data_IF_316027389881
#
_entry.id   IF_316027389881
#
_cell.length_a   1.000
_cell.length_b   1.000
_cell.length_c   1.000
_cell.angle_alpha   90.00
_cell.angle_beta   90.00
_cell.angle_gamma   90.00
#
_symmetry.space_group_name_H-M   'P 1'
#
loop_
_entity.id
_entity.type
_entity.pdbx_description
1 polymer ?
#
# COMPACT_ATOMS: atom_id res chain seq x y z
N UNK A 1 -2.75 6.34 21.64
CA UNK A 1 -1.25 6.94 21.53
C UNK A 1 -1.21 8.90 21.77
N UNK A 2 -0.52 9.48 21.60
CA UNK A 2 -1.22 11.04 20.49
C UNK A 2 -0.66 11.49 19.48
N UNK A 3 -1.20 10.56 18.78
CA UNK A 3 -1.07 10.62 16.88
C UNK A 3 -2.12 11.54 16.35
N UNK A 4 -3.05 11.79 16.86
CA UNK A 4 -3.62 12.79 16.42
C UNK A 4 -5.13 11.91 15.51
N UNK A 5 -4.76 10.52 16.03
CA UNK A 5 -6.07 9.47 15.61
C UNK A 5 -6.99 9.15 16.96
N UNK A 6 -8.14 9.32 16.63
CA UNK A 6 -9.08 8.96 17.65
C UNK A 6 -9.33 7.42 17.45
N UNK A 7 -7.93 6.07 18.29
CA UNK A 7 -8.18 5.42 17.97
C UNK A 7 -9.19 4.32 18.99
N UNK A 8 -9.74 5.12 20.27
CA UNK A 8 -10.33 4.69 21.09
C UNK A 8 -11.85 5.97 20.78
N UNK A 9 -12.98 4.89 20.95
CA UNK A 9 -14.39 5.39 20.47
C UNK A 9 -14.91 6.41 21.35
N UNK A 10 -14.32 6.48 22.28
CA UNK A 10 -14.62 8.12 23.37
C UNK A 10 -13.58 8.87 23.43
N UNK A 11 -12.02 8.84 22.49
CA UNK A 11 -11.72 9.88 22.28
C UNK A 11 -10.48 10.37 23.40
N UNK A 12 -10.58 9.29 24.64
CA UNK A 12 -9.64 9.52 25.50
C UNK A 12 -8.11 9.27 25.70
N UNK A 13 -8.28 8.42 24.32
CA UNK A 13 -6.51 8.45 24.10
C UNK A 13 -5.60 9.74 23.56
N UNK A 14 -6.74 11.08 22.78
CA UNK A 14 -6.44 12.11 22.74
C UNK A 14 -6.17 13.58 23.63
N UNK A 15 -6.64 12.99 24.90
CA UNK A 15 -6.90 13.63 25.89
C UNK A 15 -5.80 14.06 26.96
N UNK A 16 -5.48 14.36 27.54
CA UNK A 16 -4.03 14.92 28.53
C UNK A 16 -2.90 14.01 28.50
N UNK A 17 -2.58 14.14 26.82
CA UNK A 17 -1.34 14.26 26.58
C UNK A 17 -0.29 14.86 26.69
N UNK A 18 0.53 14.43 27.51
CA UNK A 18 1.98 14.66 27.72
C UNK A 18 2.34 15.74 26.18
N UNK A 19 3.63 16.47 26.69
CA UNK A 19 4.01 17.47 25.23
C UNK A 19 4.22 16.71 23.68
N UNK A 20 4.11 15.11 24.10
CA UNK A 20 4.49 14.80 22.08
C UNK A 20 3.38 14.41 21.65
N UNK A 21 3.25 14.70 20.58
CA UNK A 21 2.15 14.96 19.35
C UNK A 21 2.92 14.49 18.42
N UNK A 22 2.22 13.31 17.60
CA UNK A 22 2.62 12.73 16.69
C UNK A 22 1.72 13.00 15.17
N UNK A 23 1.51 13.05 13.66
CA UNK A 23 2.96 13.50 13.44
C UNK A 23 3.64 14.24 14.37
N UNK A 24 4.90 15.06 14.17
CA UNK A 24 5.61 16.40 14.94
C UNK A 24 5.27 18.02 14.21
N UNK A 25 4.34 17.84 13.14
CA UNK A 25 3.54 19.18 12.84
C UNK A 25 2.19 18.79 13.32
N UNK A 26 1.94 18.28 14.16
CA UNK A 26 0.61 18.72 15.52
C UNK A 26 0.93 19.92 16.00
N UNK A 27 -0.21 20.55 16.30
CA UNK A 27 -0.25 21.30 17.52
C UNK A 27 -0.74 20.83 18.84
N UNK A 28 0.49 20.44 20.19
CA UNK A 28 -0.85 20.70 21.25
C UNK A 28 -1.57 22.16 22.08
N UNK A 29 -2.85 22.13 22.01
CA UNK A 29 -3.79 23.17 22.45
C UNK A 29 -3.79 22.55 23.41
N UNK A 30 -3.97 23.32 24.95
CA UNK A 30 -5.00 22.64 26.40
C UNK A 30 -4.77 21.66 26.18
N UNK A 31 -3.85 20.91 26.68
CA UNK A 31 -3.73 18.99 26.97
C UNK A 31 -4.71 18.63 25.60
N UNK A 32 -5.11 18.71 24.66
CA UNK A 32 -5.04 18.15 23.00
C UNK A 32 -4.57 18.78 21.87
N UNK A 33 -4.54 16.99 21.44
CA UNK A 33 -3.06 17.17 20.39
C UNK A 33 -4.69 17.18 18.90
N UNK A 34 -4.18 18.86 17.91
CA UNK A 34 -5.24 18.69 16.63
C UNK A 34 -4.30 19.08 15.56
N UNK A 35 -4.54 18.69 14.24
CA UNK A 35 -4.16 18.05 12.79
C UNK A 35 -4.86 19.23 12.05
N UNK A 36 -4.45 19.73 10.92
CA UNK A 36 -4.98 20.85 10.59
C UNK A 36 -4.21 22.82 10.02
N UNK A 37 -3.09 22.67 10.81
CA UNK A 37 -2.61 23.88 10.77
C UNK A 37 -1.14 23.17 9.51
N UNK A 38 -0.50 24.30 8.89
CA UNK A 38 0.36 24.71 7.95
C UNK A 38 1.69 24.30 9.20
N UNK A 39 2.51 23.10 9.00
CA UNK A 39 3.56 23.36 9.14
C UNK A 39 4.70 23.60 8.54
N UNK A 40 5.63 24.64 9.03
CA UNK A 40 7.09 24.99 8.00
C UNK A 40 6.63 26.12 6.81
N UNK A 41 5.64 27.14 7.35
CA UNK A 41 4.85 28.11 6.34
C UNK A 41 5.83 29.84 6.32
N UNK A 42 6.90 29.56 6.46
CA UNK A 42 8.18 30.39 6.42
C UNK A 42 7.87 31.85 7.61
N UNK A 43 7.56 30.82 8.73
CA UNK A 43 7.65 31.74 10.12
C UNK A 43 6.10 32.46 10.57
N UNK A 44 5.30 31.80 10.08
CA UNK A 44 4.39 32.48 10.59
C UNK A 44 3.55 31.57 12.05
N UNK A 45 3.77 31.99 12.79
CA UNK A 45 3.45 31.00 13.72
C UNK A 45 1.62 30.73 14.25
N UNK A 46 1.18 29.51 13.94
CA UNK A 46 -0.50 28.90 13.78
C UNK A 46 -0.74 28.50 15.09
N UNK A 47 0.25 27.60 15.65
CA UNK A 47 0.58 26.77 16.90
C UNK A 47 0.97 27.99 18.23
N UNK A 48 -0.46 27.36 19.29
CA UNK A 48 0.35 28.35 20.47
C UNK A 48 1.67 27.99 21.70
N UNK A 49 2.27 26.85 21.24
CA UNK A 49 3.56 26.59 21.48
C UNK A 49 4.62 26.66 20.24
N UNK A 50 4.04 26.92 19.05
CA UNK A 50 4.89 27.43 18.13
C UNK A 50 5.97 26.62 17.20
N UNK A 51 5.33 24.92 17.45
CA UNK A 51 5.69 23.91 17.21
C UNK A 51 5.40 23.72 15.53
N UNK A 52 4.58 24.00 14.97
CA UNK A 52 4.49 24.17 13.57
C UNK A 52 5.99 24.75 12.54
N UNK A 53 6.53 25.77 14.14
CA UNK A 53 7.57 25.91 12.82
C UNK A 53 9.11 25.75 13.59
N UNK A 54 9.04 24.56 15.25
CA UNK A 54 10.01 24.44 15.50
C UNK A 54 10.17 23.16 15.21
N UNK A 55 10.09 22.06 14.70
CA UNK A 55 10.58 20.68 13.77
C UNK A 55 10.25 20.76 12.38
N UNK A 56 10.95 22.35 11.49
CA UNK A 56 11.11 22.07 10.32
C UNK A 56 12.50 21.64 10.49
N UNK A 57 13.11 20.32 9.80
CA UNK A 57 14.28 20.44 9.45
C UNK A 57 14.13 21.42 8.32
N UNK A 58 15.03 22.29 7.86
CA UNK A 58 15.57 22.91 6.76
C UNK A 58 15.87 21.97 5.69
N UNK A 59 14.76 21.74 4.71
CA UNK A 59 14.91 21.19 3.28
C UNK A 59 16.07 21.32 3.10
N UNK A 60 16.97 21.11 2.85
CA UNK A 60 18.52 21.27 3.10
C UNK A 60 18.92 21.31 1.35
N UNK A 61 18.28 22.41 0.70
CA UNK A 61 18.54 23.48 -0.01
C UNK A 61 18.23 24.39 0.89
N UNK A 62 20.10 24.69 1.51
CA UNK A 62 20.66 26.08 2.54
C UNK A 62 20.03 26.97 1.73
N UNK A 63 19.04 27.85 1.95
CA UNK A 63 19.19 29.54 1.33
C UNK A 63 20.73 29.26 1.00
N UNK A 64 21.20 29.32 -0.08
CA UNK A 64 22.46 29.29 -1.17
C UNK A 64 22.44 31.15 -0.85
N UNK A 65 23.65 31.18 0.34
CA UNK A 65 24.08 32.70 0.56
C UNK A 65 24.54 32.90 -0.07
N UNK A 66 24.17 33.27 -1.27
CA UNK A 66 25.28 34.23 -2.30
C UNK A 66 26.01 35.52 -1.48
N UNK A 67 27.31 35.51 -1.64
CA UNK A 67 27.83 36.98 -1.66
C UNK A 67 28.99 37.55 -2.55
N UNK A 68 29.15 38.45 -2.58
CA UNK A 68 30.30 39.37 -3.65
C UNK A 68 31.08 40.10 -3.10
N UNK A 69 32.36 38.81 -3.21
CA UNK A 69 33.40 39.41 -2.92
C UNK A 69 34.85 39.82 -3.91
N UNK A 70 36.26 39.99 -3.82
CA UNK A 70 36.95 40.23 -4.37
C UNK A 70 37.68 39.06 -4.86
N UNK A 71 37.80 38.90 -6.21
CA UNK A 71 38.14 38.04 -7.18
C UNK A 71 39.60 37.89 -7.63
N UNK A 72 40.35 39.32 -6.87
CA UNK A 72 41.85 39.33 -7.01
C UNK A 72 42.74 40.38 -6.05
N UNK A 73 43.89 40.20 -6.12
CA UNK A 73 44.54 40.84 -4.94
C UNK A 73 43.99 42.34 -5.14
N UNK A 74 43.83 43.04 -6.00
CA UNK A 74 43.52 44.31 -6.43
C UNK A 74 42.24 44.85 -6.19
N UNK A 75 41.67 43.80 -6.32
CA UNK A 75 39.59 43.99 -5.98
C UNK A 75 38.93 44.48 -7.13
N UNK A 76 39.45 44.47 -8.26
CA UNK A 76 39.31 44.93 -9.48
C UNK A 76 38.13 44.03 -10.31
N UNK A 77 38.26 42.95 -9.75
CA UNK A 77 37.23 42.17 -10.36
C UNK A 77 36.23 41.61 -9.06
N UNK A 78 35.30 41.68 -9.33
CA UNK A 78 33.76 40.69 -8.01
C UNK A 78 33.51 39.68 -8.31
N UNK A 79 33.48 38.62 -7.45
CA UNK A 79 32.49 37.19 -7.61
C UNK A 79 31.48 37.21 -7.06
N UNK A 80 30.38 36.64 -7.64
CA UNK A 80 29.67 35.69 -7.02
C UNK A 80 30.09 34.39 -6.19
N UNK A 81 30.05 34.77 -4.94
CA UNK A 81 30.27 33.16 -4.73
C UNK A 81 29.19 32.73 -3.45
N UNK A 82 29.01 31.14 -3.40
CA UNK A 82 28.21 30.55 -2.44
C UNK A 82 28.87 30.81 -1.09
N UNK A 83 28.51 31.36 0.05
CA UNK A 83 29.05 31.31 1.15
C UNK A 83 28.51 29.43 1.78
N UNK A 84 30.00 29.09 2.11
CA UNK A 84 29.88 28.28 2.73
C UNK A 84 29.53 26.41 2.43
N UNK A 85 29.74 26.21 1.25
CA UNK A 85 29.38 25.25 0.32
C UNK A 85 30.62 24.44 0.30
N UNK A 86 32.05 24.82 1.35
CA UNK A 86 33.43 24.26 1.14
C UNK A 86 34.15 24.40 0.01
N UNK A 87 33.90 25.07 -1.01
CA UNK A 87 34.73 25.77 -2.55
C UNK A 87 34.86 27.15 -2.23
N UNK A 88 35.99 27.20 -2.49
CA UNK A 88 36.19 28.84 -2.15
C UNK A 88 36.63 29.14 -3.66
N UNK A 89 35.29 30.56 -3.66
CA UNK A 89 35.35 31.08 -4.64
C UNK A 89 36.14 32.69 -4.57
N UNK A 90 36.12 33.01 -3.31
CA UNK A 90 36.76 34.71 -2.72
C UNK A 90 38.14 34.39 -3.22
N UNK A 91 38.90 35.50 -3.68
CA UNK A 91 40.46 35.30 -3.25
C UNK A 91 40.72 35.18 -2.07
N UNK A 92 39.59 36.14 -1.02
CA UNK A 92 39.98 36.40 0.51
C UNK A 92 39.64 35.08 1.47
N UNK A 93 39.02 34.15 0.60
CA UNK A 93 38.44 32.94 1.42
C UNK A 93 37.43 33.48 2.15
N UNK A 94 36.96 34.27 2.23
CA UNK A 94 35.73 35.25 2.91
C UNK A 94 34.84 34.05 2.98
N UNK A 95 33.85 33.79 1.86
CA UNK A 95 33.09 32.75 1.63
C UNK A 95 33.02 31.67 2.71
N UNK A 96 34.62 30.80 3.12
CA UNK A 96 34.79 29.55 3.43
C UNK A 96 35.21 29.55 4.38
N UNK A 97 35.74 30.96 5.14
CA UNK A 97 36.82 31.01 6.17
C UNK A 97 37.01 31.95 6.91
N UNK A 98 35.96 32.87 7.12
CA UNK A 98 36.07 34.03 7.98
C UNK A 98 34.75 34.25 8.92
N UNK A 99 34.67 32.85 9.24
CA UNK A 99 33.70 32.33 10.82
C UNK A 99 32.63 32.38 10.47
N UNK A 100 31.68 32.79 9.17
CA UNK A 100 30.63 33.38 9.13
C UNK A 100 29.81 31.68 8.82
N UNK A 101 31.05 30.56 8.65
CA UNK A 101 30.26 29.68 8.46
C UNK A 101 30.04 28.70 9.93
N UNK A 102 28.96 27.64 9.99
CA UNK A 102 29.01 26.73 10.70
C UNK A 102 29.79 25.64 10.75
N UNK A 103 30.61 25.19 9.83
CA UNK A 103 31.77 24.22 9.61
C UNK A 103 32.35 24.96 8.73
N UNK A 104 33.75 25.15 9.30
CA UNK A 104 34.65 26.28 9.05
C UNK A 104 35.27 25.00 7.96
N UNK A 105 35.98 25.35 6.57
CA UNK A 105 36.68 24.18 6.03
C UNK A 105 37.65 23.74 6.32
N UNK A 106 38.31 22.51 6.23
CA UNK A 106 39.64 22.18 6.84
C UNK A 106 40.92 23.09 6.36
N UNK A 107 40.78 23.37 5.09
CA UNK A 107 41.86 24.08 4.60
C UNK A 107 42.26 25.32 4.48
N UNK A 108 40.81 26.08 5.68
CA UNK A 108 41.11 27.62 6.31
C UNK A 108 42.60 27.50 6.78
N UNK A 109 42.85 26.64 7.36
CA UNK A 109 44.10 26.64 8.37
C UNK A 109 45.64 26.36 7.17
N UNK A 110 45.40 26.37 6.38
CA UNK A 110 46.50 26.29 5.05
C UNK A 110 46.37 27.61 4.04
N UNK A 111 45.99 28.54 4.66
CA UNK A 111 45.90 29.77 3.76
C UNK A 111 47.21 30.08 2.86
N UNK A 112 48.46 29.37 3.23
CA UNK A 112 49.91 29.78 2.53
C UNK A 112 49.65 29.09 0.84
N UNK A 113 48.71 28.26 1.17
CA UNK A 113 48.80 27.71 -0.44
C UNK A 113 48.00 28.04 -1.28
N UNK A 114 47.18 29.39 -1.13
CA UNK A 114 46.63 29.96 -1.74
C UNK A 114 47.05 31.59 -2.37
N UNK A 115 48.58 31.52 -2.45
CA UNK A 115 49.03 32.90 -3.12
C UNK A 115 49.00 32.58 -4.90
N UNK A 116 47.74 33.03 -4.79
CA UNK A 116 48.15 32.90 -6.66
C UNK A 116 49.11 34.00 -7.26
N UNK A 117 49.80 33.78 -7.95
CA UNK A 117 50.63 34.61 -9.08
C UNK A 117 49.61 34.83 -10.70
N UNK A 118 48.92 33.97 -10.61
CA UNK A 118 48.30 33.54 -11.78
C UNK A 118 46.34 33.63 -12.36
N UNK A 119 46.33 33.69 -10.72
CA UNK A 119 44.38 33.89 -10.73
C UNK A 119 44.19 33.12 -9.12
N UNK A 120 42.70 34.08 -8.99
CA UNK A 120 42.14 33.29 -7.57
C UNK A 120 41.77 32.15 -7.59
N UNK A 121 41.58 30.88 -8.69
CA UNK A 121 41.38 29.33 -8.85
C UNK A 121 42.29 28.76 -9.30
N UNK A 122 43.36 28.85 -9.03
CA UNK A 122 44.67 28.19 -9.30
C UNK A 122 45.74 27.73 -8.13
N UNK A 123 45.53 26.71 -8.02
CA UNK A 123 46.21 26.39 -6.37
C UNK A 123 47.60 25.50 -6.83
N UNK A 124 48.83 26.07 -5.69
CA UNK A 124 50.47 25.51 -6.14
C UNK A 124 50.26 24.54 -5.13
N UNK A 125 50.54 23.27 -5.66
CA UNK A 125 50.79 22.02 -4.41
C UNK A 125 52.79 22.61 -3.77
N UNK A 126 52.92 21.75 -2.52
CA UNK A 126 54.03 22.04 -2.35
C UNK A 126 55.44 21.31 -2.75
N UNK A 127 55.20 21.10 -4.03
CA UNK A 127 55.96 20.62 -4.69
C UNK A 127 55.79 21.20 -6.12
N UNK A 128 56.82 22.59 -6.39
CA UNK A 128 56.87 23.58 -7.34
C UNK A 128 56.17 23.48 -8.70
N UNK A 129 55.37 22.41 -8.91
CA UNK A 129 55.05 22.33 -10.56
C UNK A 129 53.60 21.54 -10.64
N UNK A 130 52.36 21.32 -10.13
CA UNK A 130 51.17 20.97 -9.99
C UNK A 130 50.49 21.83 -9.33
N UNK A 131 49.46 22.61 -10.72
CA UNK A 131 48.38 23.57 -10.30
C UNK A 131 47.09 22.56 -9.96
N UNK A 132 46.18 23.22 -9.52
CA UNK A 132 44.68 22.45 -9.59
C UNK A 132 43.89 23.15 -9.39
N UNK A 133 42.69 23.65 -9.51
CA UNK A 133 41.84 24.33 -10.28
C UNK A 133 40.59 24.36 -8.45
N UNK A 134 40.10 25.14 -8.24
CA UNK A 134 39.64 25.96 -6.79
C UNK A 134 37.79 24.65 -7.95
N UNK A 135 37.38 24.24 -8.72
CA UNK A 135 36.30 23.63 -8.99
C UNK A 135 36.65 22.06 -8.74
N UNK A 136 37.82 21.57 -8.67
CA UNK A 136 38.22 20.48 -7.66
C UNK A 136 38.79 19.78 -6.49
N UNK A 137 38.51 20.74 -5.89
CA UNK A 137 38.03 20.90 -4.11
C UNK A 137 36.54 20.18 -4.14
N UNK A 138 36.32 19.23 -3.19
CA UNK A 138 35.09 18.43 -2.71
C UNK A 138 34.73 17.84 -4.02
N UNK A 139 35.15 17.64 -4.68
CA UNK A 139 34.83 17.36 -6.75
C UNK A 139 34.91 15.43 -6.89
N UNK A 140 34.93 14.53 -5.31
CA UNK A 140 35.00 13.44 -4.96
C UNK A 140 35.86 12.95 -5.36
N UNK A 141 37.08 13.43 -6.01
CA UNK A 141 38.42 13.11 -6.38
C UNK A 141 39.88 13.18 -6.15
N UNK A 142 40.47 12.80 -5.30
CA UNK A 142 42.26 13.20 -4.68
C UNK A 142 42.51 13.88 -5.85
N UNK A 143 43.38 15.02 -5.33
CA UNK A 143 44.06 15.39 -6.49
C UNK A 143 45.67 14.60 -6.27
N UNK A 144 46.49 14.78 -7.32
CA UNK A 144 47.50 14.23 -7.63
C UNK A 144 48.63 14.74 -6.95
N UNK A 145 48.29 15.78 -5.67
CA UNK A 145 49.17 16.24 -4.92
C UNK A 145 50.14 15.36 -3.94
N UNK A 146 51.57 15.67 -3.76
CA UNK A 146 52.31 15.60 -3.03
C UNK A 146 53.18 16.17 -1.98
N UNK A 147 52.82 16.60 -0.58
CA UNK A 147 51.98 15.71 0.23
C UNK A 147 50.39 16.38 -0.05
N UNK A 148 49.67 15.13 -0.03
CA UNK A 148 48.16 14.65 -0.01
C UNK A 148 47.60 16.11 0.83
N UNK A 149 46.77 16.93 0.14
CA UNK A 149 46.06 17.26 1.19
C UNK A 149 44.71 16.94 1.46
N UNK A 150 45.11 16.72 2.09
CA UNK A 150 44.21 15.86 3.12
C UNK A 150 42.62 15.92 3.69
N UNK A 151 42.58 18.00 3.72
CA UNK A 151 41.49 18.53 4.02
C UNK A 151 40.24 19.02 2.42
N UNK A 152 41.09 18.60 1.47
CA UNK A 152 40.67 18.96 0.16
C UNK A 152 39.07 18.45 -0.26
N UNK A 153 38.60 16.96 0.44
CA UNK A 153 36.89 16.05 0.65
C UNK A 153 36.41 16.72 1.80
N UNK A 154 37.15 17.07 3.25
CA UNK A 154 36.35 16.97 3.94
C UNK A 154 36.13 18.38 4.27
N UNK A 155 34.53 18.13 4.61
CA UNK A 155 33.67 19.51 5.23
C UNK A 155 32.75 19.66 3.80
N UNK A 156 32.48 19.13 3.08
CA UNK A 156 31.67 19.66 2.00
C UNK A 156 30.04 19.20 2.02
N UNK A 157 29.50 20.44 2.52
CA UNK A 157 27.79 19.92 2.71
C UNK A 157 27.11 19.62 1.61
N UNK A 158 27.43 19.98 0.24
CA UNK A 158 26.53 19.65 -1.10
C UNK A 158 26.97 18.48 -1.41
N UNK A 159 27.31 17.65 -0.29
CA UNK A 159 27.87 16.45 -0.80
C UNK A 159 27.52 15.03 0.25
N UNK A 160 27.88 13.80 -0.11
CA UNK A 160 27.22 12.45 0.29
C UNK A 160 28.58 11.64 0.06
N UNK A 161 29.27 11.24 1.30
CA UNK A 161 30.17 10.54 1.29
C UNK A 161 29.95 8.74 1.11
N UNK A 162 30.71 8.57 0.20
CA UNK A 162 30.48 7.23 -0.15
C UNK A 162 31.54 5.83 0.95
N UNK A 163 30.96 5.25 1.74
CA UNK A 163 31.33 4.45 2.45
C UNK A 163 32.75 3.34 2.12
N UNK A 164 32.59 3.06 0.97
CA UNK A 164 33.80 2.94 0.34
C UNK A 164 33.69 2.87 -1.18
N UNK A 165 35.18 2.52 -1.93
CA UNK A 165 35.31 2.33 -3.21
C UNK A 165 36.10 3.59 -3.90
N UNK A 166 36.84 3.74 -4.96
CA UNK A 166 37.59 5.00 -5.77
C UNK A 166 36.35 6.29 -5.51
N UNK A 167 35.75 6.17 -5.35
CA UNK A 167 34.66 7.56 -5.44
C UNK A 167 34.56 8.12 -4.23
N UNK A 168 34.97 9.39 -3.18
CA UNK A 168 34.76 9.32 -2.15
C UNK A 168 34.04 10.19 -1.86
N UNK A 169 33.30 11.36 -2.66
CA UNK A 169 31.63 11.76 -2.50
C UNK A 169 31.42 12.09 -3.85
N UNK A 170 30.17 12.19 -3.28
CA UNK A 170 29.17 12.43 -4.74
C UNK A 170 28.14 13.76 -4.70
N UNK A 171 27.45 14.37 -5.46
CA UNK A 171 26.56 15.36 -5.60
C UNK A 171 25.34 14.86 -4.50
N UNK A 172 24.64 15.61 -3.62
CA UNK A 172 24.00 15.38 -2.68
C UNK A 172 22.35 14.69 -3.28
N UNK A 173 22.45 16.12 -5.02
CA UNK A 173 21.64 15.43 -5.64
C UNK A 173 21.00 13.96 -6.39
N UNK A 174 22.29 13.45 -6.32
CA UNK A 174 22.41 12.26 -6.91
C UNK A 174 22.38 11.03 -5.85
N UNK A 175 21.94 11.47 -4.74
CA UNK A 175 21.87 10.52 -3.21
C UNK A 175 20.22 10.07 -3.64
N UNK A 176 20.06 8.75 -3.83
CA UNK A 176 18.47 8.17 -3.84
C UNK A 176 17.51 8.73 -5.20
N UNK A 177 18.75 8.51 -5.67
CA UNK A 177 17.83 8.98 -7.30
C UNK A 177 18.07 7.39 -8.39
N UNK A 178 17.89 6.70 -7.63
CA UNK A 178 17.92 5.25 -7.95
C UNK A 178 19.22 4.92 -9.21
N UNK A 179 20.29 5.18 -9.30
CA UNK A 179 21.64 4.91 -10.46
C UNK A 179 22.26 5.12 -8.93
N UNK A 180 23.30 3.85 -8.83
CA UNK A 180 24.86 4.03 -8.26
C UNK A 180 25.57 4.23 -8.81
N UNK A 181 25.86 5.48 -8.17
CA UNK A 181 27.39 6.52 -8.55
C UNK A 181 28.23 6.06 -7.71
N UNK A 182 28.16 5.99 -5.98
CA UNK A 182 29.31 5.07 -5.47
C UNK A 182 29.28 3.38 -5.19
N UNK A 183 30.62 2.61 -6.00
CA UNK A 183 31.07 1.51 -5.74
C UNK A 183 29.70 0.80 -5.38
N UNK A 184 29.95 1.23 -3.76
CA UNK A 184 29.46 0.29 -3.06
C UNK A 184 27.87 0.54 -2.65
N UNK A 185 27.44 1.07 -3.51
CA UNK A 185 26.02 1.59 -3.80
C UNK A 185 25.28 2.54 -2.27
N UNK A 186 26.17 2.93 -1.55
CA UNK A 186 25.75 3.76 -0.33
C UNK A 186 24.92 4.94 -0.47
N UNK A 187 25.44 5.48 -1.73
CA UNK A 187 24.03 6.35 -2.18
C UNK A 187 22.70 6.42 -2.12
N UNK A 188 22.80 4.85 -3.17
CA UNK A 188 21.38 4.05 -3.32
C UNK A 188 20.67 3.70 -2.17
N UNK A 189 21.00 3.43 -0.67
CA UNK A 189 20.67 2.04 0.51
C UNK A 189 20.11 3.41 1.23
N UNK A 190 18.74 2.33 1.91
CA UNK A 190 17.95 3.26 3.00
C UNK A 190 17.06 4.35 2.46
N UNK A 191 17.01 4.83 1.29
CA UNK A 191 15.70 6.00 0.54
C UNK A 191 14.78 5.69 1.09
N UNK A 192 13.95 6.81 1.84
CA UNK A 192 12.82 6.44 2.30
C UNK A 192 11.49 6.66 1.44
N UNK A 193 11.84 7.69 0.26
CA UNK A 193 11.06 7.89 -0.58
C UNK A 193 10.79 7.51 -1.99
N UNK A 194 11.49 5.88 -1.69
CA UNK A 194 12.23 4.91 -3.32
C UNK A 194 11.42 3.46 -2.72
N UNK A 195 10.71 2.57 -3.78
CA UNK A 195 10.60 1.58 -3.38
C UNK A 195 11.79 0.65 -4.48
N UNK A 196 12.24 -0.10 -3.59
CA UNK A 196 13.34 -1.26 -4.27
C UNK A 196 12.83 -2.56 -5.27
N UNK A 197 12.84 -2.15 -6.04
CA UNK A 197 12.57 -3.51 -6.81
C UNK A 197 13.04 -4.70 -6.53
N UNK A 198 12.39 -5.69 -7.02
CA UNK A 198 13.11 -7.25 -6.10
C UNK A 198 14.19 -7.75 -7.01
N UNK A 199 13.93 -7.73 -8.36
CA UNK A 199 14.98 -7.81 -9.38
C UNK A 199 16.45 -6.90 -9.47
N UNK A 200 16.09 -6.02 -8.55
CA UNK A 200 16.91 -4.94 -9.09
C UNK A 200 16.88 -4.23 -10.23
N UNK A 201 15.91 -4.32 -11.01
CA UNK A 201 16.21 -3.88 -12.59
C UNK A 201 15.09 -2.94 -12.57
N UNK A 202 14.64 -1.46 -12.51
CA UNK A 202 15.90 -0.11 -12.28
C UNK A 202 16.33 -0.89 -10.51
N UNK A 203 17.45 -0.72 -9.90
CA UNK A 203 17.28 -0.63 -8.42
C UNK A 203 16.62 0.06 -7.91
N UNK A 204 16.18 1.17 -7.77
CA UNK A 204 14.60 1.40 -7.10
C UNK A 204 13.82 2.42 -7.91
N UNK A 205 12.69 3.03 -7.39
CA UNK A 205 11.62 3.36 -8.55
C UNK A 205 11.00 5.04 -7.59
N UNK A 206 10.93 5.68 -7.56
CA UNK A 206 10.31 6.72 -6.37
C UNK A 206 8.79 5.60 -6.20
N UNK A 207 8.95 6.28 -4.56
CA UNK A 207 7.69 5.62 -4.09
C UNK A 207 5.64 5.71 -4.44
N UNK A 208 5.92 6.68 -5.65
CA UNK A 208 4.57 7.60 -5.74
C UNK A 208 4.57 6.72 -7.36
N UNK A 209 5.34 5.71 -7.88
CA UNK A 209 5.07 4.88 -8.85
C UNK A 209 4.59 3.23 -8.23
N UNK A 210 5.03 3.22 -7.10
CA UNK A 210 4.52 1.93 -6.57
C UNK A 210 2.77 2.09 -6.39
N UNK A 211 2.46 0.82 -7.20
CA UNK A 211 1.23 0.36 -7.43
C UNK A 211 0.18 1.59 -8.15
N UNK A 212 0.86 2.03 -9.26
CA UNK A 212 0.59 3.08 -10.13
C UNK A 212 -0.52 2.41 -11.22
N UNK A 213 -0.77 0.75 -11.13
CA UNK A 213 -0.82 0.44 -12.59
C UNK A 213 0.03 0.12 -13.63
N UNK A 214 0.66 0.83 -13.72
CA UNK A 214 2.20 0.59 -14.80
C UNK A 214 3.23 -0.15 -13.84
N UNK A 215 3.54 -1.56 -14.76
CA UNK A 215 5.38 -1.91 -14.44
C UNK A 215 6.19 -0.62 -14.48
N UNK A 216 6.88 -0.50 -13.68
CA UNK A 216 8.30 0.53 -13.80
C UNK A 216 9.42 -0.46 -13.37
N UNK A 217 9.44 -1.25 -12.63
CA UNK A 217 10.22 -2.79 -12.47
C UNK A 217 10.33 -3.85 -13.27
N UNK A 218 11.07 -4.19 -13.85
CA UNK A 218 11.39 -5.12 -15.05
C UNK A 218 10.31 -6.41 -14.87
N UNK A 219 10.62 -6.44 -13.01
CA UNK A 219 9.98 -8.06 -12.47
C UNK A 219 8.41 -7.64 -11.96
N UNK A 220 7.55 -6.57 -12.63
CA UNK A 220 6.39 -6.17 -12.07
C UNK A 220 6.40 -5.88 -10.29
N UNK A 221 7.69 -5.92 -9.75
CA UNK A 221 7.30 -5.69 -8.41
C UNK A 221 6.77 -4.72 -7.61
N UNK A 222 6.79 -3.82 -8.11
CA UNK A 222 6.03 -2.15 -8.26
C UNK A 222 4.70 -2.56 -7.63
N UNK A 223 3.85 -3.08 -8.75
CA UNK A 223 2.67 -3.90 -9.14
C UNK A 223 1.95 -4.48 -7.89
N UNK A 224 3.22 -5.81 -7.61
CA UNK A 224 3.06 -6.79 -6.80
C UNK A 224 3.78 -7.11 -5.59
N UNK A 225 3.65 -5.97 -4.72
CA UNK A 225 4.71 -6.21 -3.53
C UNK A 225 4.74 -7.32 -2.93
N UNK A 226 5.59 -7.68 -2.02
CA UNK A 226 5.55 -8.81 -1.00
C UNK A 226 4.55 -8.33 0.26
N UNK A 227 4.03 -7.33 0.24
CA UNK A 227 2.92 -7.18 1.14
C UNK A 227 1.75 -7.71 1.10
N UNK A 228 1.58 -8.18 -0.16
CA UNK A 228 -0.03 -8.64 -0.19
C UNK A 228 -0.11 -10.46 -0.23
N UNK A 229 1.63 -10.61 0.16
CA UNK A 229 1.66 -12.27 0.67
C UNK A 229 0.27 -12.26 2.22
N UNK A 230 0.54 -11.18 3.12
CA UNK A 230 -0.37 -11.42 4.34
C UNK A 230 -1.23 -11.81 4.34
N UNK A 231 -2.13 -11.71 3.25
CA UNK A 231 -3.23 -12.47 3.24
C UNK A 231 -3.48 -14.09 3.49
N UNK A 232 -4.46 -14.12 4.59
CA UNK A 232 -4.48 -15.90 4.50
C UNK A 232 -4.69 -16.53 3.55
N UNK A 233 -5.95 -16.23 2.53
CA UNK A 233 -6.78 -16.68 1.58
C UNK A 233 -6.50 -16.61 0.40
N UNK A 234 -5.48 -15.61 -0.54
CA UNK A 234 -4.89 -15.69 -1.36
C UNK A 234 -3.09 -14.77 -1.38
N UNK A 235 -2.71 -15.14 -2.45
CA UNK A 235 -1.24 -14.84 -2.16
C UNK A 235 -0.63 -14.10 -3.63
N UNK A 236 0.10 -13.17 -3.65
CA UNK A 236 0.72 -12.53 -5.07
C UNK A 236 0.50 -13.51 -6.02
N UNK A 237 0.99 -14.54 -6.32
CA UNK A 237 1.34 -16.02 -7.01
C UNK A 237 -0.08 -16.89 -7.63
N UNK A 238 -0.66 -16.95 -5.94
CA UNK A 238 -2.13 -18.00 -6.45
C UNK A 238 -3.06 -17.58 -5.75
N UNK A 239 -4.40 -18.01 -6.77
CA UNK A 239 -5.62 -17.38 -6.02
C UNK A 239 -6.23 -18.22 -5.04
N UNK A 240 -5.85 -18.76 -4.25
CA UNK A 240 -6.02 -19.68 -3.14
C UNK A 240 -4.28 -19.95 -2.50
N UNK A 241 -3.91 -18.86 -1.62
CA UNK A 241 -2.36 -18.77 -0.94
C UNK A 241 -1.85 -20.17 -0.56
N UNK A 242 -2.86 -20.77 0.06
CA UNK A 242 -2.51 -22.21 0.95
C UNK A 242 -2.48 -23.36 0.09
N UNK A 243 -1.45 -23.58 0.03
CA UNK A 243 -1.65 -25.30 -0.06
C UNK A 243 -2.24 -26.29 0.05
N UNK A 244 -2.59 -26.69 1.13
CA UNK A 244 -3.89 -27.08 2.37
C UNK A 244 -5.04 -26.39 2.02
N UNK A 245 -4.84 -25.01 1.40
CA UNK A 245 -6.64 -24.99 1.12
C UNK A 245 -7.11 -25.04 -0.77
N UNK A 246 -6.03 -25.43 -1.15
CA UNK A 246 -6.38 -26.23 -2.96
C UNK A 246 -6.59 -27.30 -2.56
N UNK A 247 -5.42 -28.20 -1.84
CA UNK A 247 -6.01 -29.65 -1.85
C UNK A 247 -7.17 -29.70 -1.18
N UNK A 248 -7.62 -29.04 -0.07
CA UNK A 248 -9.03 -29.52 0.34
C UNK A 248 -10.08 -29.09 -0.64
N UNK A 249 -9.86 -28.07 -1.35
CA UNK A 249 -11.17 -26.99 -2.14
C UNK A 249 -11.13 -28.39 -2.76
N UNK A 250 -10.47 -29.16 -3.86
CA UNK A 250 -9.85 -29.92 -4.92
C UNK A 250 -11.29 -31.05 -4.15
N UNK A 251 -10.46 -31.84 -2.67
CA UNK A 251 -10.62 -32.71 -2.45
C UNK A 251 -12.67 -32.58 -2.04
N UNK A 252 -12.95 -31.57 -1.46
CA UNK A 252 -14.48 -31.15 -1.34
C UNK A 252 -15.07 -31.05 -2.38
N UNK A 253 -14.58 -30.49 -3.55
CA UNK A 253 -15.58 -30.20 -4.67
C UNK A 253 -15.51 -31.73 -5.40
N UNK A 254 -14.97 -32.60 -5.33
CA UNK A 254 -15.03 -34.31 -6.10
C UNK A 254 -16.03 -34.69 -5.22
N UNK A 255 -15.37 -34.54 -3.67
CA UNK A 255 -16.61 -35.43 -2.83
C UNK A 255 -18.20 -34.97 -2.87
N UNK A 256 -17.81 -33.54 -3.64
CA UNK A 256 -19.29 -33.09 -3.11
C UNK A 256 -20.61 -33.70 -4.37
N UNK A 257 -19.73 -33.53 -5.42
CA UNK A 257 -19.99 -34.02 -6.74
C UNK A 257 -20.59 -35.04 -7.11
N UNK A 258 -19.44 -36.08 -6.06
CA UNK A 258 -20.02 -37.87 -6.39
C UNK A 258 -20.74 -38.03 -5.48
N UNK A 259 -20.59 -37.70 -4.21
CA UNK A 259 -21.67 -38.20 -2.98
C UNK A 259 -23.30 -37.48 -3.34
N UNK A 260 -23.25 -36.19 -3.95
CA UNK A 260 -24.74 -35.59 -4.25
C UNK A 260 -25.08 -36.58 -5.48
N UNK A 261 -24.30 -36.69 -6.25
CA UNK A 261 -24.86 -37.35 -7.66
C UNK A 261 -25.21 -38.71 -6.89
N UNK A 262 -24.71 -39.29 -6.46
CA UNK A 262 -24.97 -40.71 -5.57
C UNK A 262 -26.02 -40.58 -4.78
N UNK A 263 -26.18 -39.55 -4.46
CA UNK A 263 -27.64 -39.63 -3.67
C UNK A 263 -29.08 -39.13 -4.18
N UNK A 264 -28.84 -38.31 -5.44
CA UNK A 264 -29.55 -37.80 -6.47
C UNK A 264 -29.90 -39.43 -6.77
N UNK A 265 -29.45 -40.07 -7.55
CA UNK A 265 -29.43 -41.25 -8.45
C UNK A 265 -30.05 -42.33 -7.32
N UNK A 266 -29.77 -42.40 -5.98
CA UNK A 266 -30.37 -43.77 -5.18
C UNK A 266 -31.98 -42.67 -4.65
N UNK A 267 -32.02 -42.04 -4.57
CA UNK A 267 -33.42 -41.10 -4.17
C UNK A 267 -34.42 -41.41 -5.28
N UNK A 268 -34.16 -40.78 -6.60
CA UNK A 268 -34.45 -40.61 -7.54
C UNK A 268 -34.97 -42.13 -8.41
N UNK A 269 -34.15 -43.36 -7.86
CA UNK A 269 -34.70 -44.72 -8.47
C UNK A 269 -35.85 -45.11 -7.14
N UNK A 270 -35.13 -44.51 -5.77
CA UNK A 270 -36.45 -45.04 -4.94
C UNK A 270 -37.86 -45.05 -5.36
N UNK A 271 -37.79 -43.22 -5.66
CA UNK A 271 -39.02 -42.51 -5.59
C UNK A 271 -39.91 -43.45 -6.89
N UNK A 272 -38.75 -43.68 -8.11
CA UNK A 272 -39.67 -43.97 -9.42
C UNK A 272 -40.16 -45.90 -9.49
N UNK A 273 -39.04 -46.56 -7.97
CA UNK A 273 -39.64 -48.12 -7.70
C UNK A 273 -40.33 -48.01 -7.24
N UNK A 274 -40.88 -47.19 -6.27
CA UNK A 274 -41.72 -47.80 -5.37
C UNK A 274 -42.98 -46.64 -5.49
N UNK A 275 -43.82 -46.59 -6.29
CA UNK A 275 -44.30 -45.93 -6.67
C UNK A 275 -45.68 -45.38 -5.00
N UNK A 276 -45.74 -46.78 -4.83
CA UNK A 276 -46.75 -47.16 -3.23
C UNK A 276 -46.23 -46.28 -2.39
N UNK A 277 -45.31 -45.89 -2.23
CA UNK A 277 -44.89 -44.57 -0.84
C UNK A 277 -45.11 -44.09 -0.18
N UNK A 278 -46.12 -44.01 1.01
CA UNK A 278 -46.54 -43.20 2.27
C UNK A 278 -46.16 -41.57 1.43
N UNK A 279 -47.17 -40.86 1.46
CA UNK A 279 -46.81 -39.48 1.10
C UNK A 279 -45.80 -38.59 1.85
N UNK A 280 -45.60 -39.11 2.87
CA UNK A 280 -44.38 -38.26 3.43
C UNK A 280 -42.99 -39.45 3.21
N UNK A 281 -43.12 -39.83 2.99
CA UNK A 281 -42.02 -41.01 2.83
C UNK A 281 -41.47 -40.24 1.51
N UNK A 282 -42.38 -40.47 0.26
CA UNK A 282 -42.03 -39.41 -0.83
C UNK A 282 -41.55 -38.35 -0.86
N UNK A 283 -41.81 -37.46 -0.04
CA UNK A 283 -41.99 -36.13 0.58
C UNK A 283 -40.01 -35.62 0.99
N UNK A 284 -39.90 -37.07 1.89
CA UNK A 284 -38.56 -36.81 2.12
C UNK A 284 -37.56 -37.00 1.18
N UNK A 285 -37.78 -38.05 0.37
CA UNK A 285 -37.17 -37.86 -1.03
C UNK A 285 -36.83 -37.78 -1.96
N UNK A 286 -38.28 -36.34 -1.89
CA UNK A 286 -37.56 -35.00 -2.78
C UNK A 286 -36.67 -34.33 -2.22
N UNK A 287 -37.46 -33.99 -1.08
CA UNK A 287 -36.40 -33.12 -0.22
C UNK A 287 -34.75 -33.56 -0.49
N UNK A 288 -34.62 -35.07 -0.23
CA UNK A 288 -32.76 -35.08 -0.52
C UNK A 288 -32.85 -35.20 -2.05
N UNK A 289 -33.49 -35.11 -3.10
CA UNK A 289 -32.77 -35.12 -4.57
C UNK A 289 -32.51 -33.50 -4.44
N UNK A 290 -33.45 -32.47 -3.62
CA UNK A 290 -33.35 -30.99 -4.07
C UNK A 290 -31.91 -30.81 -3.04
N UNK A 291 -31.78 -30.94 -1.80
CA UNK A 291 -30.33 -31.00 -1.12
C UNK A 291 -29.02 -31.31 -2.17
N UNK A 292 -29.39 -32.75 -2.74
CA UNK A 292 -27.89 -33.11 -3.41
C UNK A 292 -28.10 -32.12 -4.39
N UNK A 293 -29.13 -31.60 -5.16
CA UNK A 293 -29.17 -30.53 -6.23
C UNK A 293 -28.34 -29.51 -6.13
N UNK A 294 -28.59 -28.85 -4.57
CA UNK A 294 -27.91 -27.77 -3.84
C UNK A 294 -27.15 -28.01 -3.51
N UNK A 295 -26.54 -28.78 -3.17
CA UNK A 295 -25.15 -28.72 -2.59
C UNK A 295 -23.77 -29.57 -3.85
N UNK A 296 -24.37 -30.29 -4.95
CA UNK A 296 -23.77 -30.04 -5.97
C UNK A 296 -23.75 -29.10 -6.62
N UNK A 297 -24.46 -28.37 -6.72
CA UNK A 297 -24.24 -27.05 -7.36
C UNK A 297 -22.71 -26.23 -6.60
N UNK A 298 -23.39 -26.32 -5.29
CA UNK A 298 -21.38 -25.80 -4.63
C UNK A 298 -20.41 -26.77 -5.01
N UNK A 299 -20.33 -27.87 -5.20
CA UNK A 299 -19.58 -28.86 -5.16
C UNK A 299 -18.82 -28.43 -6.92
N UNK A 300 -19.68 -27.79 -7.93
CA UNK A 300 -19.28 -27.33 -9.28
C UNK A 300 -18.89 -25.92 -8.92
N UNK A 301 -19.21 -25.10 -7.69
CA UNK A 301 -18.45 -24.31 -7.41
C UNK A 301 -17.08 -24.24 -6.87
N UNK A 302 -17.05 -25.36 -5.88
CA UNK A 302 -15.51 -25.70 -5.87
C UNK A 302 -14.65 -26.03 -7.09
N UNK A 303 -15.19 -27.29 -7.83
CA UNK A 303 -14.51 -27.21 -8.66
C UNK A 303 -13.79 -25.97 -9.73
N UNK A 304 -14.86 -25.36 -10.36
CA UNK A 304 -14.43 -24.12 -11.25
C UNK A 304 -13.42 -23.06 -10.66
N UNK A 305 -14.06 -22.78 -9.03
CA UNK A 305 -12.49 -22.00 -8.34
C UNK A 305 -11.45 -23.08 -8.20
N UNK A 306 -11.19 -24.05 -8.15
CA UNK A 306 -9.98 -25.09 -7.91
C UNK A 306 -9.23 -25.08 -9.70
N UNK A 307 -10.75 -24.94 -10.97
CA UNK A 307 -9.38 -24.58 -11.96
C UNK A 307 -9.08 -23.63 -12.13
N UNK A 308 -9.51 -22.27 -12.01
CA UNK A 308 -9.63 -21.07 -12.08
C UNK A 308 -8.05 -20.88 -11.13
N UNK A 309 -8.01 -21.27 -10.16
CA UNK A 309 -6.79 -21.20 -8.94
C UNK A 309 -5.59 -21.97 -9.97
N UNK A 310 -5.56 -23.11 -10.59
CA UNK A 310 -4.33 -23.27 -11.73
C UNK A 310 -4.15 -22.46 -12.83
N UNK A 311 -5.53 -22.09 -13.53
CA UNK A 311 -5.32 -21.34 -14.98
C UNK A 311 -4.68 -19.68 -14.57
N UNK A 312 -4.66 -19.35 -13.35
CA UNK A 312 -3.57 -17.96 -12.64
C UNK A 312 -2.35 -18.11 -11.44
N UNK A 313 -2.28 -19.69 -11.83
CA UNK A 313 -1.13 -20.07 -10.82
C UNK A 313 0.14 -19.51 -11.66
N UNK A 314 0.90 -18.95 -10.28
CA UNK A 314 2.40 -18.59 -10.33
C UNK A 314 2.09 -16.72 -10.80
N UNK A 315 1.39 -15.94 -11.13
CA UNK A 315 1.13 -14.73 -11.33
C UNK A 315 -0.22 -13.96 -11.09
N UNK A 316 -0.90 -14.76 -9.80
CA UNK A 316 -2.35 -14.32 -9.80
C UNK A 316 -2.57 -12.67 -9.34
N UNK A 317 -1.26 -11.82 -9.06
CA UNK A 317 -1.41 -10.69 -9.05
C UNK A 317 -1.66 -9.72 -9.73
N UNK A 318 -1.55 -10.31 -11.09
CA UNK A 318 -1.76 -9.80 -12.68
C UNK A 318 -3.39 -9.51 -13.04
N UNK A 319 -4.26 -10.64 -12.31
CA UNK A 319 -4.78 -11.27 -12.83
C UNK A 319 -5.95 -10.67 -12.08
N UNK A 320 -5.76 -10.61 -10.63
CA UNK A 320 -6.62 -10.28 -9.67
C UNK A 320 -7.63 -9.29 -10.25
N UNK A 321 -7.23 -7.85 -10.34
CA UNK A 321 -8.35 -7.01 -10.88
C UNK A 321 -9.23 -7.45 -11.90
N UNK A 322 -8.79 -8.72 -12.90
CA UNK A 322 -9.77 -8.85 -14.11
C UNK A 322 -10.20 -10.37 -13.99
N UNK A 323 -10.06 -10.58 -12.96
CA UNK A 323 -10.73 -11.83 -12.18
C UNK A 323 -12.06 -11.49 -11.07
N UNK A 324 -11.54 -10.12 -10.65
CA UNK A 324 -12.99 -10.12 -9.33
C UNK A 324 -13.52 -8.95 -10.15
N UNK A 325 -13.16 -8.87 -11.33
CA UNK A 325 -14.38 -8.17 -12.13
C UNK A 325 -15.05 -8.61 -13.34
N UNK A 326 -14.55 -9.73 -13.54
CA UNK A 326 -15.44 -10.71 -14.41
C UNK A 326 -16.75 -10.50 -13.84
N UNK A 327 -17.34 -11.43 -15.39
CA UNK A 327 -18.69 -11.85 -15.00
C UNK A 327 -18.44 -13.33 -14.57
N UNK A 328 -17.37 -13.89 -14.89
CA UNK A 328 -17.61 -15.33 -14.11
C UNK A 328 -17.27 -15.09 -12.94
N UNK A 329 -16.43 -14.70 -12.41
CA UNK A 329 -16.09 -14.15 -10.90
C UNK A 329 -17.99 -14.66 -10.15
N UNK A 330 -18.16 -13.22 -10.48
CA UNK A 330 -19.40 -12.67 -10.42
C UNK A 330 -20.97 -14.07 -10.22
N UNK A 331 -20.90 -14.58 -11.52
CA UNK A 331 -22.06 -15.60 -11.55
C UNK A 331 -21.21 -17.07 -10.49
N UNK A 332 -20.04 -17.38 -10.28
CA UNK A 332 -19.90 -18.58 -9.57
C UNK A 332 -20.19 -17.80 -8.28
N UNK A 333 -19.68 -16.65 -7.55
CA UNK A 333 -20.42 -16.34 -6.14
C UNK A 333 -22.08 -16.47 -6.10
N UNK A 334 -22.72 -15.93 -7.09
CA UNK A 334 -24.28 -15.98 -7.00
C UNK A 334 -24.70 -17.43 -6.77
N UNK A 335 -23.59 -18.28 -7.96
CA UNK A 335 -24.01 -19.97 -7.84
C UNK A 335 -23.81 -20.22 -5.96
N UNK A 336 -22.84 -20.16 -5.66
CA UNK A 336 -22.29 -20.43 -4.60
C UNK A 336 -23.24 -19.94 -3.36
N UNK A 337 -23.62 -18.91 -3.70
CA UNK A 337 -25.05 -18.38 -2.57
C UNK A 337 -26.47 -18.55 -2.75
N UNK A 338 -26.72 -18.95 -3.90
CA UNK A 338 -27.84 -19.53 -4.26
C UNK A 338 -27.88 -21.08 -3.37
N UNK A 339 -26.78 -21.84 -3.71
CA UNK A 339 -26.71 -23.44 -3.68
C UNK A 339 -26.52 -23.55 -1.70
N UNK A 340 -25.93 -22.51 -1.45
CA UNK A 340 -26.04 -22.19 0.18
C UNK A 340 -27.04 -22.11 1.10
N UNK A 341 -27.86 -21.38 0.07
CA UNK A 341 -29.11 -20.55 1.08
C UNK A 341 -30.25 -21.85 0.55
N UNK A 342 -30.07 -22.27 -0.82
CA UNK A 342 -31.59 -23.51 -1.23
C UNK A 342 -30.96 -24.34 -0.22
N UNK A 343 -29.73 -24.99 -0.05
CA UNK A 343 -29.78 -26.02 1.43
C UNK A 343 -29.86 -25.64 2.71
N UNK A 344 -29.57 -24.41 3.34
CA UNK A 344 -30.39 -24.06 4.62
C UNK A 344 -31.71 -23.74 4.95
N UNK A 345 -32.74 -23.69 3.57
CA UNK A 345 -33.82 -23.26 3.45
C UNK A 345 -34.56 -25.22 3.52
N UNK A 346 -33.63 -26.31 2.61
CA UNK A 346 -34.42 -27.36 2.33
C UNK A 346 -34.07 -27.67 3.48
N UNK A 347 -32.78 -27.72 4.62
CA UNK A 347 -32.57 -28.54 5.78
C UNK A 347 -33.19 -28.26 7.15
N UNK A 348 -33.96 -27.05 6.90
CA UNK A 348 -34.80 -26.13 7.84
C UNK A 348 -36.24 -26.94 7.50
N UNK A 349 -36.98 -26.98 6.64
CA UNK A 349 -38.09 -27.65 6.04
C UNK A 349 -38.00 -28.87 6.24
N UNK A 350 -36.65 -29.86 5.68
CA UNK A 350 -36.81 -31.21 5.99
C UNK A 350 -36.64 -31.63 7.93
N UNK A 351 -35.62 -30.81 8.32
CA UNK A 351 -36.16 -30.63 10.49
C UNK A 351 -37.73 -31.04 10.16
N UNK A 352 -38.73 -29.75 10.18
CA UNK A 352 -40.14 -28.84 10.20
C UNK A 352 -40.82 -30.20 10.27
N UNK A 353 -40.69 -30.85 8.70
CA UNK A 353 -41.18 -32.46 8.60
C UNK A 353 -40.99 -33.18 9.51
N UNK A 354 -39.53 -33.40 9.83
CA UNK A 354 -38.88 -34.83 10.58
C UNK A 354 -39.89 -34.18 12.22
N UNK A 355 -40.15 -33.23 12.27
CA UNK A 355 -40.55 -32.66 13.79
C UNK A 355 -42.14 -33.27 13.88
N UNK A 356 -42.65 -32.91 12.72
CA UNK A 356 -44.30 -32.37 12.63
C UNK A 356 -44.31 -34.90 12.39
N UNK A 357 -43.81 -34.70 11.76
CA UNK A 357 -44.42 -36.52 11.11
C UNK A 357 -43.86 -37.07 12.63
N UNK A 358 -43.13 -36.90 13.68
CA UNK A 358 -42.73 -37.26 14.97
C UNK A 358 -43.91 -36.78 15.92
N UNK A 359 -44.70 -35.39 15.98
CA UNK A 359 -45.61 -34.70 16.49
C UNK A 359 -46.97 -35.71 16.57
N UNK A 360 -47.28 -35.62 15.21
CA UNK A 360 -48.32 -36.09 14.70
C UNK A 360 -48.51 -37.28 13.65
N UNK A 361 -48.90 -38.62 14.14
CA UNK A 361 -47.76 -40.01 13.51
C UNK A 361 -49.43 -40.18 12.45
N UNK A 362 -50.32 -39.67 13.21
CA UNK A 362 -52.01 -39.73 12.19
C UNK A 362 -51.85 -39.34 11.05
N UNK A 363 -52.01 -37.76 11.36
CA UNK A 363 -52.27 -36.80 10.20
C UNK A 363 -51.50 -37.10 9.21
N UNK A 364 -49.89 -37.24 9.56
CA UNK A 364 -48.86 -37.35 8.63
C UNK A 364 -49.38 -38.37 6.94
N UNK A 365 -50.11 -39.80 7.41
CA UNK A 365 -50.15 -40.26 6.39
C UNK A 365 -51.12 -40.20 5.31
N UNK A 366 -52.22 -38.67 5.74
CA UNK A 366 -53.22 -38.35 4.77
C UNK A 366 -52.89 -36.52 4.52
N UNK A 367 -51.59 -36.13 4.79
CA UNK A 367 -51.10 -35.12 4.07
C UNK A 367 -51.28 -34.82 2.71
N UNK A 368 -51.57 -33.93 2.14
CA UNK A 368 -51.58 -33.56 0.57
C UNK A 368 -49.88 -32.97 0.47
N UNK A 369 -49.59 -33.92 -0.74
CA UNK A 369 -47.88 -33.83 -1.31
C UNK A 369 -48.31 -31.70 -1.99
N UNK A 370 -48.87 -31.45 -2.36
CA UNK A 370 -48.99 -30.09 -3.09
C UNK A 370 -48.41 -28.64 -2.48
N UNK A 371 -48.82 -28.59 -0.82
CA UNK A 371 -48.30 -27.66 -0.12
C UNK A 371 -46.81 -27.59 -0.21
N UNK A 372 -46.66 -28.48 0.23
CA UNK A 372 -44.97 -29.43 0.64
C UNK A 372 -44.14 -28.75 -0.88
N UNK A 373 -44.63 -29.66 -2.28
CA UNK A 373 -44.18 -28.50 -3.27
C UNK A 373 -44.13 -27.59 -3.49
N UNK A 374 -45.40 -26.39 -3.18
CA UNK A 374 -45.20 -25.24 -3.51
C UNK A 374 -43.94 -24.45 -2.70
N UNK A 375 -43.91 -24.90 -1.04
CA UNK A 375 -42.89 -24.17 -0.55
C UNK A 375 -41.27 -24.63 -0.91
N UNK A 376 -41.01 -25.63 -1.33
CA UNK A 376 -39.96 -26.25 -2.04
C UNK A 376 -39.77 -25.31 -3.50
N UNK A 377 -40.85 -24.68 -4.15
CA UNK A 377 -40.41 -24.03 -5.13
C UNK A 377 -40.18 -22.81 -4.78
N UNK A 378 -40.63 -22.00 -3.54
CA UNK A 378 -40.70 -20.79 -2.82
C UNK A 378 -39.49 -20.91 -2.07
N UNK A 379 -38.86 -21.94 -1.36
CA UNK A 379 -37.52 -21.66 -1.24
C UNK A 379 -36.40 -21.69 -2.07
N UNK A 380 -36.90 -22.40 -3.41
CA UNK A 380 -35.93 -22.18 -4.83
C UNK A 380 -35.85 -20.27 -4.80
N UNK A 381 -37.08 -20.03 -5.49
CA UNK A 381 -37.31 -18.46 -5.93
C UNK A 381 -36.33 -17.75 -4.69
N UNK A 382 -36.14 -18.11 -3.45
CA UNK A 382 -36.29 -16.88 -2.66
C UNK A 382 -34.58 -17.15 -2.49
N UNK A 383 -33.95 -18.56 -2.44
CA UNK A 383 -32.39 -18.58 -2.96
C UNK A 383 -31.68 -17.75 -4.07
N UNK A 384 -32.72 -18.57 -5.36
CA UNK A 384 -32.17 -17.29 -6.69
C UNK A 384 -32.47 -16.16 -6.47
N UNK A 385 -33.26 -15.79 -6.05
CA UNK A 385 -32.98 -13.94 -5.58
C UNK A 385 -32.23 -13.53 -4.73
N UNK A 386 -32.11 -14.08 -3.38
CA UNK A 386 -31.12 -13.84 -2.52
C UNK A 386 -29.71 -14.38 -3.20
N UNK A 387 -29.29 -14.66 -3.76
CA UNK A 387 -28.00 -15.23 -4.56
C UNK A 387 -27.89 -13.89 -6.07
N UNK A 388 -28.60 -14.06 -6.82
CA UNK A 388 -28.84 -13.21 -7.55
C UNK A 388 -28.69 -11.45 -7.23
N UNK A 389 -29.25 -11.18 -6.12
CA UNK A 389 -29.38 -9.95 -5.32
C UNK A 389 -28.13 -9.39 -5.45
N UNK A 390 -26.66 -9.51 -5.45
CA UNK A 390 -25.83 -8.77 -5.49
C UNK A 390 -24.74 -8.43 -6.91
N UNK A 391 -25.88 -8.78 -7.80
CA UNK A 391 -25.48 -8.57 -9.52
C UNK A 391 -26.19 -7.58 -9.33
N UNK A 392 -27.33 -6.65 -9.35
CA UNK A 392 -27.96 -5.60 -9.61
C UNK A 392 -27.18 -4.50 -9.14
N UNK A 393 -27.21 -3.35 -10.13
CA UNK A 393 -26.37 -2.47 -9.50
C UNK A 393 -26.54 -1.79 -8.43
N UNK A 394 -27.75 -1.17 -8.35
CA UNK A 394 -28.71 -0.58 -7.19
C UNK A 394 -28.52 -1.36 -5.72
N UNK A 395 -28.11 -2.55 -5.93
CA UNK A 395 -27.86 -3.31 -4.31
C UNK A 395 -26.44 -3.73 -4.53
N UNK A 396 -25.78 -3.93 -5.09
CA UNK A 396 -24.19 -3.96 -5.02
C UNK A 396 -23.35 -3.24 -4.30
N UNK A 397 -23.95 -2.35 -4.03
CA UNK A 397 -22.95 -1.28 -3.00
C UNK A 397 -23.23 -2.02 -1.80
N UNK A 398 -24.27 -2.60 -1.17
CA UNK A 398 -24.79 -3.19 -0.18
C UNK A 398 -23.80 -4.13 0.25
N UNK A 399 -23.49 -5.47 -0.89
CA UNK A 399 -22.87 -6.45 -0.59
C UNK A 399 -21.71 -6.50 -0.85
N UNK A 400 -21.18 -5.34 -0.92
CA UNK A 400 -19.58 -4.38 -1.13
C UNK A 400 -19.50 -4.69 0.44
N UNK A 401 -18.35 -5.56 0.38
CA UNK A 401 -17.40 -4.83 1.97
C UNK A 401 -16.05 -3.94 1.61
N UNK A 402 -15.54 -4.04 0.60
CA UNK A 402 -14.66 -3.05 0.04
C UNK A 402 -14.55 -2.14 -1.40
N UNK A 403 -14.43 -1.22 -1.40
CA UNK A 403 -14.16 -0.24 -2.27
C UNK A 403 -12.70 -0.39 -3.18
N UNK A 404 -12.66 -0.40 -4.41
CA UNK A 404 -11.55 0.20 -4.96
C UNK A 404 -11.33 1.70 -5.59
N UNK A 405 -10.70 2.05 -4.39
CA UNK A 405 -9.81 3.60 -4.83
C UNK A 405 -8.70 3.72 -5.30
N UNK A 406 -7.95 3.83 -6.23
CA UNK A 406 -6.34 4.20 -6.94
C UNK A 406 -6.26 5.33 -6.11
N UNK A 407 -5.59 5.38 -5.43
CA UNK A 407 -5.60 6.96 -4.97
C UNK A 407 -4.45 6.68 -4.34
N UNK A 408 -3.58 8.23 -4.54
CA UNK A 408 -1.92 8.43 -3.92
C UNK A 408 -2.12 8.43 -2.53
N UNK A 409 -3.30 8.80 -2.08
CA UNK A 409 -3.45 8.67 -0.74
C UNK A 409 -3.32 7.44 0.30
N UNK A 410 -3.40 6.47 -0.28
CA UNK A 410 -3.85 5.09 0.11
C UNK A 410 -2.83 4.42 -0.42
N UNK A 411 -2.46 3.16 0.63
CA UNK A 411 -1.03 2.67 -0.05
C UNK A 411 -1.25 1.12 -0.49
N UNK A 412 -3.14 0.84 -0.49
CA UNK A 412 -3.55 -0.38 -1.00
C UNK A 412 -4.68 0.39 -2.24
N UNK A 413 -4.50 -0.33 -2.99
CA UNK A 413 -6.13 0.21 -4.35
C UNK A 413 -7.22 -0.13 -3.87
N UNK A 414 -7.47 -0.87 -2.51
CA UNK A 414 -8.77 -1.94 -2.03
C UNK A 414 -8.85 -1.29 -0.77
N UNK A 415 -9.87 -0.61 -0.55
CA UNK A 415 -10.11 -0.36 0.89
C UNK A 415 -11.36 -0.69 1.61
N UNK A 416 -11.37 -1.00 2.87
CA UNK A 416 -12.27 -1.07 3.50
C UNK A 416 -13.11 0.08 3.58
N UNK A 417 -14.80 -0.33 3.29
CA UNK A 417 -15.90 0.66 3.14
C UNK A 417 -15.89 1.64 3.94
N UNK A 418 -15.74 0.74 5.73
CA UNK A 418 -16.10 1.23 6.85
C UNK A 418 -15.15 2.83 7.27
N UNK A 419 -13.62 1.94 6.82
CA UNK A 419 -12.84 3.02 6.45
C UNK A 419 -12.91 4.56 5.72
N UNK A 420 -13.54 3.86 4.39
CA UNK A 420 -13.70 4.88 3.36
C UNK A 420 -15.05 5.68 3.85
N UNK A 421 -15.88 5.07 4.43
CA UNK A 421 -17.31 6.00 4.52
C UNK A 421 -16.56 7.32 5.81
N UNK A 422 -15.80 6.62 6.74
CA UNK A 422 -15.12 7.50 7.44
C UNK A 422 -14.48 8.55 7.18
N UNK A 423 -13.89 8.58 5.98
CA UNK A 423 -12.72 9.46 5.04
C UNK A 423 -13.19 10.39 4.70
N UNK A 424 -14.70 10.03 3.97
CA UNK A 424 -15.30 10.73 3.67
C UNK A 424 -16.22 11.91 4.34
N UNK A 425 -16.76 11.27 5.12
CA UNK A 425 -17.04 11.80 6.06
C UNK A 425 -16.72 13.11 6.60
N UNK A 426 -15.26 12.81 7.04
CA UNK A 426 -13.83 13.35 7.38
C UNK A 426 -13.83 14.72 6.61
N UNK A 427 -13.73 14.63 5.27
CA UNK A 427 -13.68 15.14 3.84
C UNK A 427 -14.66 16.39 3.73
N UNK A 428 -15.83 16.02 4.26
CA UNK A 428 -17.24 17.21 4.21
C UNK A 428 -16.80 17.91 4.95
N UNK A 429 -17.15 17.33 6.44
CA UNK A 429 -16.66 18.30 7.38
C UNK A 429 -15.78 19.40 7.34
N UNK A 430 -14.31 18.84 6.81
CA UNK A 430 -13.39 19.82 6.23
C UNK A 430 -13.84 20.71 5.26
N UNK A 431 -14.89 20.51 4.17
CA UNK A 431 -15.37 21.76 3.36
C UNK A 431 -16.13 22.89 4.05
N UNK A 432 -15.51 23.90 3.52
CA UNK A 432 -16.87 25.23 4.25
C UNK A 432 -17.64 25.52 3.34
N UNK A 433 -18.74 24.19 3.19
CA UNK A 433 -20.03 24.31 2.25
C UNK A 433 -21.25 23.59 3.41
N UNK A 434 -22.46 24.72 3.02
CA UNK A 434 -23.61 24.06 3.90
C UNK A 434 -24.34 22.89 3.21
N UNK A 435 -23.75 21.65 3.15
CA UNK A 435 -24.10 20.74 2.18
C UNK A 435 -23.97 19.50 3.78
N UNK A 436 -24.84 19.10 3.89
CA UNK A 436 -25.00 17.80 5.03
C UNK A 436 -23.84 16.75 4.36
N UNK A 437 -23.26 16.06 5.33
CA UNK A 437 -22.80 14.78 4.80
C UNK A 437 -23.78 13.86 4.10
N UNK A 438 -23.09 13.16 2.75
CA UNK A 438 -24.38 11.82 2.80
C UNK A 438 -24.30 11.16 3.60
N UNK A 439 -25.87 10.56 3.78
CA UNK A 439 -25.63 9.81 4.87
C UNK A 439 -25.20 8.11 4.39
N UNK A 440 -25.46 8.00 3.11
CA UNK A 440 -24.81 6.80 2.36
C UNK A 440 -24.25 7.14 1.10
N UNK A 441 -22.40 7.40 0.79
CA UNK A 441 -22.52 7.51 -0.38
C UNK A 441 -22.58 6.29 -1.51
N UNK A 442 -23.22 6.67 -2.31
CA UNK A 442 -23.65 5.12 -3.41
C UNK A 442 -22.36 5.31 -4.25
N UNK A 443 -21.54 3.97 -4.46
CA UNK A 443 -20.41 4.18 -5.00
C UNK A 443 -20.21 3.26 -6.64
#
# INVERSE_FOLDING_TARGET
MCDTLMDCMDGSDEQNCSSECWPQSACNSDSTCKSGYFGCDNGEYHCADKRDERFCEPDSMSKVQMTSCPGDVNNNSLVEAVMCDGRPECHDLSDECDGSCNVTAPFCNIKSMFNSIHGPFEFLCNDLALYFDAKNICDGKWTNCHPRIDAEELGCPSRHYCRSGDSLSIDINLMCDGVPQCEDKSDEVNCTDRFYCENGEPLSIPILKKMDGRADCSDTSDECPKELDKNVFSSRKELIGSAVFRATTWIFGLAAIVGNTGTFVYAAKTLSRFSSLNPITKLNYILLINLSVADGLMGVYLIALGSKGIEYSGNYCRFDKYWRTSSTCSNLGSLALVSSEATVLILAFLATLRLFSILNPLKTKRISIKIPIASIIVAWLLAIFVGVAPQFSSLSDQFSSAVWMPTKLTTFDIQDRGLMFTFVQRLFVAQPTAEQPPTSPSW
#
